data_IF_030258458851
#
_entry.id   IF_030258458851
#
_cell.length_a   1.000
_cell.length_b   1.000
_cell.length_c   1.000
_cell.angle_alpha   90.00
_cell.angle_beta   90.00
_cell.angle_gamma   90.00
#
_symmetry.space_group_name_H-M   'P 1'
#
loop_
_entity.id
_entity.type
_entity.pdbx_description
1 polymer ?
#
# COMPACT_ATOMS: atom_id res chain seq x y z
N UNK A 1 28.17 -13.78 12.01
CA UNK A 1 27.40 -13.19 11.57
C UNK A 1 27.44 -12.52 10.05
N UNK A 2 27.77 -12.70 8.60
CA UNK A 2 28.23 -11.97 7.80
C UNK A 2 26.94 -10.85 7.52
N UNK A 3 27.31 -9.18 8.41
CA UNK A 3 26.38 -8.07 7.94
C UNK A 3 25.92 -8.17 6.28
N UNK A 4 24.83 -7.97 5.83
CA UNK A 4 24.69 -8.56 4.80
C UNK A 4 24.73 -6.79 4.36
N UNK A 5 25.00 -6.24 3.19
CA UNK A 5 24.96 -4.57 3.13
C UNK A 5 23.91 -4.06 2.08
N UNK A 6 23.07 -3.75 2.74
CA UNK A 6 21.89 -2.87 1.69
C UNK A 6 22.53 -1.77 1.27
N UNK A 7 21.93 -1.46 0.27
CA UNK A 7 22.22 0.07 -0.38
C UNK A 7 21.24 0.72 -0.29
N UNK A 8 21.31 2.05 -0.14
CA UNK A 8 20.31 3.07 0.04
C UNK A 8 18.47 2.39 -1.00
N UNK A 9 18.91 2.39 -2.07
CA UNK A 9 18.04 2.02 -3.02
C UNK A 9 17.29 1.33 -2.79
N UNK A 10 17.71 -0.34 -2.58
CA UNK A 10 17.51 -1.46 -1.71
C UNK A 10 16.59 -1.11 -0.22
N UNK A 11 17.21 -0.60 0.59
CA UNK A 11 16.23 0.25 1.58
C UNK A 11 15.49 0.63 1.32
N UNK A 12 14.82 1.46 0.52
CA UNK A 12 13.85 2.49 0.16
C UNK A 12 13.01 1.01 -0.53
N UNK A 13 13.25 0.87 -1.06
CA UNK A 13 12.41 -0.20 -2.34
C UNK A 13 11.46 -1.24 -0.80
N UNK A 14 12.29 -1.76 0.00
CA UNK A 14 12.34 -2.82 1.21
C UNK A 14 10.96 -1.99 1.71
N UNK A 15 11.46 -0.73 2.36
CA UNK A 15 10.51 -0.43 3.33
C UNK A 15 9.15 0.28 2.50
N UNK A 16 8.99 -0.15 1.10
CA UNK A 16 7.70 0.36 0.42
C UNK A 16 7.14 -0.87 0.13
N UNK A 17 7.63 -1.64 0.34
CA UNK A 17 6.95 -2.99 -0.21
C UNK A 17 6.94 -3.76 0.82
N UNK A 18 7.71 -3.38 2.35
CA UNK A 18 6.97 -4.11 3.65
C UNK A 18 5.37 -3.87 3.52
N UNK A 19 4.95 -2.27 3.15
CA UNK A 19 3.45 -2.50 4.02
C UNK A 19 3.00 -3.27 3.22
N UNK A 20 3.08 -3.76 2.50
CA UNK A 20 2.17 -4.68 1.65
C UNK A 20 2.05 -6.10 2.39
N UNK A 21 3.43 -6.57 2.60
CA UNK A 21 3.39 -7.77 3.70
C UNK A 21 2.41 -7.60 4.82
N UNK A 22 2.27 -6.24 5.68
CA UNK A 22 1.44 -6.39 6.39
C UNK A 22 -0.47 -6.39 5.96
N UNK A 23 -0.51 -5.82 5.09
CA UNK A 23 -1.72 -5.81 4.15
C UNK A 23 -2.11 -7.50 3.91
N UNK A 24 -1.38 -8.12 3.27
CA UNK A 24 -1.79 -9.33 2.88
C UNK A 24 -1.73 -10.29 4.02
N UNK A 25 -1.12 -10.23 5.52
CA UNK A 25 -1.31 -10.58 6.22
C UNK A 25 -2.88 -10.30 6.66
N UNK A 26 -3.45 -9.36 6.43
CA UNK A 26 -4.65 -9.26 7.36
C UNK A 26 -5.70 -9.55 6.48
N UNK A 27 -5.70 -10.38 5.63
CA UNK A 27 -6.35 -11.73 4.72
C UNK A 27 -6.41 -12.76 6.05
N UNK A 28 -5.93 -13.00 6.60
CA UNK A 28 -6.11 -14.13 7.29
C UNK A 28 -6.83 -13.39 8.51
N UNK A 29 -8.56 -13.64 8.97
CA UNK A 29 -8.95 -13.90 10.39
C UNK A 29 -9.86 -12.39 10.00
N UNK A 30 -9.96 -11.27 9.18
CA UNK A 30 -11.11 -10.25 8.39
C UNK A 30 -11.81 -11.17 8.15
N UNK A 31 -13.41 -10.50 8.50
CA UNK A 31 -14.27 -10.46 7.20
C UNK A 31 -14.82 -9.71 6.96
N UNK A 32 -15.67 -9.40 5.53
CA UNK A 32 -16.09 -8.23 4.69
C UNK A 32 -16.58 -7.10 5.44
N UNK A 33 -17.18 -7.42 6.44
CA UNK A 33 -17.78 -6.84 7.61
C UNK A 33 -16.96 -5.55 8.16
N UNK A 34 -16.05 -6.94 8.40
CA UNK A 34 -15.22 -6.07 9.80
C UNK A 34 -14.48 -4.93 9.10
N UNK A 35 -14.06 -5.90 7.35
CA UNK A 35 -12.92 -5.11 6.43
C UNK A 35 -13.42 -3.17 5.75
N UNK A 36 -15.09 -3.86 5.85
CA UNK A 36 -15.71 -2.26 5.63
C UNK A 36 -16.57 -1.43 6.34
N UNK A 37 -16.43 -1.79 7.91
CA UNK A 37 -16.97 -1.19 8.93
C UNK A 37 -16.36 -0.20 8.86
N UNK A 38 -17.07 1.76 9.75
CA UNK A 38 -16.45 2.85 9.93
C UNK A 38 -16.66 2.76 11.55
N UNK A 39 -15.83 2.81 12.25
CA UNK A 39 -16.13 2.98 14.03
C UNK A 39 -16.79 3.89 14.49
N UNK A 40 -16.77 4.87 14.01
CA UNK A 40 -17.08 6.63 13.85
C UNK A 40 -17.29 7.99 12.67
N UNK A 41 -18.08 8.62 12.72
CA UNK A 41 -18.04 9.83 11.60
C UNK A 41 -16.49 10.31 11.38
N UNK A 42 -15.50 9.95 11.85
CA UNK A 42 -14.44 11.08 12.03
C UNK A 42 -13.18 9.60 11.45
N UNK A 43 -14.03 8.25 12.09
CA UNK A 43 -12.72 7.39 11.60
C UNK A 43 -12.52 6.60 9.97
N UNK A 44 -11.43 6.44 9.28
CA UNK A 44 -11.71 5.60 8.13
C UNK A 44 -11.73 4.23 8.35
N UNK A 45 -12.62 3.20 7.17
CA UNK A 45 -12.66 2.05 7.16
C UNK A 45 -11.22 1.21 6.93
N UNK A 46 -11.21 0.28 7.60
CA UNK A 46 -9.89 -0.61 6.76
C UNK A 46 -9.59 -0.73 5.27
N UNK A 47 -10.83 -0.69 4.87
CA UNK A 47 -10.75 -1.11 3.41
C UNK A 47 -10.47 0.39 2.37
N UNK A 48 -10.46 1.42 3.31
CA UNK A 48 -10.79 2.78 2.87
C UNK A 48 -8.63 3.19 3.03
N UNK A 49 -8.54 2.63 4.21
CA UNK A 49 -6.71 3.08 4.71
C UNK A 49 -6.04 1.98 3.47
N UNK A 50 -6.34 0.58 3.40
CA UNK A 50 -6.32 0.08 1.89
C UNK A 50 -5.68 0.68 0.80
N UNK A 51 -7.28 1.02 0.65
CA UNK A 51 -6.97 1.69 -0.77
C UNK A 51 -6.26 2.82 -0.83
N UNK A 52 -6.41 3.96 -0.01
CA UNK A 52 -5.22 5.06 0.63
C UNK A 52 -3.91 5.31 0.58
N UNK A 53 -3.25 4.29 0.75
CA UNK A 53 -2.35 3.37 1.22
C UNK A 53 -1.59 3.42 -0.70
N UNK A 54 -2.24 2.29 -1.06
CA UNK A 54 -2.35 1.89 -2.59
C UNK A 54 -1.98 3.06 -3.42
N UNK A 55 -2.89 3.77 -3.18
CA UNK A 55 -3.10 5.14 -3.94
C UNK A 55 -1.89 6.16 -3.83
N UNK A 56 -1.49 5.98 -2.60
CA UNK A 56 -0.04 6.89 -2.10
C UNK A 56 0.86 6.51 -2.65
N UNK A 57 0.84 5.12 -2.62
CA UNK A 57 2.63 4.29 -3.36
C UNK A 57 2.44 4.49 -4.84
N UNK A 58 1.46 3.92 -5.45
CA UNK A 58 1.00 4.56 -6.84
C UNK A 58 1.61 5.44 -7.26
N UNK A 59 1.18 6.78 -7.06
CA UNK A 59 1.82 8.14 -7.21
C UNK A 59 2.99 8.20 -6.76
N UNK A 60 3.75 7.62 -5.53
CA UNK A 60 5.20 7.96 -5.38
C UNK A 60 5.68 7.11 -6.47
N UNK A 61 5.62 5.29 -6.47
CA UNK A 61 6.07 5.16 -7.49
C UNK A 61 5.96 6.09 -9.18
N UNK A 62 5.19 6.56 -9.28
CA UNK A 62 4.83 6.75 -10.81
C UNK A 62 5.83 8.48 -10.81
N UNK A 63 6.26 8.91 -9.54
CA UNK A 63 6.89 10.23 -9.60
C UNK A 63 8.73 9.56 -9.60
N UNK A 64 8.69 8.72 -8.98
CA UNK A 64 10.40 8.08 -8.99
C UNK A 64 11.00 7.65 -10.11
N UNK A 65 9.97 6.64 -10.99
CA UNK A 65 10.05 5.95 -12.09
C UNK A 65 9.70 6.81 -13.16
N UNK A 66 9.17 7.98 -13.24
CA UNK A 66 8.70 8.93 -14.24
C UNK A 66 7.55 8.16 -15.07
N UNK A 67 6.69 6.96 -14.61
CA UNK A 67 6.12 6.10 -15.79
C UNK A 67 4.71 7.00 -15.27
N UNK A 68 3.50 6.33 -15.66
CA UNK A 68 2.29 6.22 -16.01
C UNK A 68 1.39 6.20 -14.26
N UNK A 69 0.89 6.75 -13.26
CA UNK A 69 0.29 5.91 -12.22
C UNK A 69 -0.83 5.15 -12.93
N UNK A 70 -0.38 3.40 -11.93
CA UNK A 70 -1.36 2.45 -12.32
C UNK A 70 -2.74 2.87 -12.50
N UNK A 71 -3.42 3.38 -11.42
CA UNK A 71 -4.63 4.32 -11.36
C UNK A 71 -5.29 4.81 -12.56
N UNK A 72 -4.28 5.51 -13.56
CA UNK A 72 -4.84 5.73 -14.68
C UNK A 72 -4.47 5.28 -16.06
N UNK A 73 -3.62 4.54 -16.11
CA UNK A 73 -3.27 3.58 -17.10
C UNK A 73 -4.24 2.07 -17.29
N UNK A 74 -4.54 1.78 -15.70
CA UNK A 74 -5.41 0.66 -16.03
C UNK A 74 -7.16 1.24 -15.66
N UNK A 75 -7.18 1.93 -15.75
CA UNK A 75 -8.45 2.61 -16.13
C UNK A 75 -9.22 3.02 -14.15
N UNK A 76 -8.59 2.67 -13.65
CA UNK A 76 -9.58 2.85 -12.08
C UNK A 76 -10.14 3.93 -11.45
N UNK A 77 -9.46 5.20 -12.33
CA UNK A 77 -10.13 6.58 -12.07
C UNK A 77 -11.32 6.82 -13.64
N UNK A 78 -11.93 5.78 -13.30
CA UNK A 78 -13.64 6.13 -14.37
C UNK A 78 -14.09 5.22 -13.78
#
# INVERSE_FOLDING_TARGET
>A
MTTEHIDLNRFIVDRLDASYLWIERLRDGITDEQFYYQPTVDSNSIAWLVWHLSRWRDRTSAIVSGETQVWTSEGWSQ
#
